data_IF_989517285695
#
_entry.id   IF_989517285695
#
_cell.length_a   1.000
_cell.length_b   1.000
_cell.length_c   1.000
_cell.angle_alpha   90.00
_cell.angle_beta   90.00
_cell.angle_gamma   90.00
#
_symmetry.space_group_name_H-M   'P 1'
#
loop_
_entity.id
_entity.type
_entity.pdbx_description
1 polymer ?
#
# COMPACT_ATOMS: atom_id res chain seq x y z
N UNK A 1 18.35 -6.83 -1.51
CA UNK A 1 18.35 -6.14 -2.25
C UNK A 1 17.11 -5.41 -1.96
N UNK A 2 17.17 -4.21 -0.41
CA UNK A 2 16.14 -4.23 0.49
C UNK A 2 15.39 -2.94 -0.25
N UNK A 3 14.01 -3.10 -0.19
CA UNK A 3 13.52 -2.12 -0.92
C UNK A 3 11.65 -2.19 0.18
N UNK A 4 12.25 -0.75 1.50
CA UNK A 4 11.06 -0.84 1.83
C UNK A 4 10.71 0.66 1.26
N UNK A 5 10.06 0.93 0.33
CA UNK A 5 9.70 2.22 -0.08
C UNK A 5 8.81 2.66 0.00
N UNK A 6 7.94 3.12 0.56
CA UNK A 6 6.87 4.15 -0.10
C UNK A 6 6.56 5.02 -1.03
N UNK A 7 6.25 4.39 -2.15
CA UNK A 7 6.07 5.53 -3.59
C UNK A 7 4.38 6.13 -3.36
N UNK A 8 4.25 7.53 -3.60
CA UNK A 8 3.12 8.12 -3.59
C UNK A 8 3.31 8.45 -5.09
N UNK A 9 2.70 8.17 -6.25
CA UNK A 9 2.26 8.96 -7.00
C UNK A 9 1.20 9.65 -7.63
N UNK A 10 0.66 11.18 -7.54
CA UNK A 10 0.13 12.04 -7.97
C UNK A 10 -0.09 12.15 -9.34
N UNK A 11 -0.93 12.45 -9.99
CA UNK A 11 -1.17 12.39 -11.80
C UNK A 11 -1.05 13.58 -12.09
N UNK A 12 -0.01 13.96 -13.17
CA UNK A 12 -0.21 14.88 -14.40
C UNK A 12 1.51 14.21 -15.40
N UNK A 13 1.20 14.88 -16.24
CA UNK A 13 1.64 14.22 -17.45
C UNK A 13 3.30 14.15 -18.11
N UNK A 14 3.85 13.30 -17.22
CA UNK A 14 5.10 12.49 -17.46
C UNK A 14 4.51 11.23 -17.67
N UNK A 15 4.34 10.46 -18.66
CA UNK A 15 4.81 9.17 -19.19
C UNK A 15 5.60 8.04 -18.45
N UNK A 16 5.07 7.68 -17.59
CA UNK A 16 6.00 6.50 -16.84
C UNK A 16 5.54 5.46 -17.18
N UNK A 17 5.72 4.61 -18.08
CA UNK A 17 5.14 3.05 -18.66
C UNK A 17 5.76 2.51 -17.14
N UNK A 18 4.50 2.07 -16.32
CA UNK A 18 4.80 0.86 -16.16
C UNK A 18 3.97 -0.41 -16.06
N UNK A 19 4.62 -0.74 -17.05
CA UNK A 19 4.03 -2.33 -17.87
C UNK A 19 3.55 -3.25 -16.50
N UNK A 20 2.11 -3.18 -16.15
CA UNK A 20 1.95 -4.10 -14.59
C UNK A 20 1.96 -5.16 -16.19
N UNK A 21 2.38 -6.56 -16.14
CA UNK A 21 2.20 -7.72 -16.19
C UNK A 21 1.37 -8.01 -15.68
N UNK A 22 0.21 -7.70 -16.02
CA UNK A 22 -1.49 -8.48 -15.41
C UNK A 22 -1.54 -9.36 -16.40
N UNK A 23 -1.41 -10.75 -16.37
CA UNK A 23 -0.85 -11.83 -16.90
C UNK A 23 -2.51 -12.11 -17.80
N UNK A 24 -2.09 -12.71 -19.04
CA UNK A 24 -2.54 -12.77 -20.56
C UNK A 24 -3.87 -12.66 -20.41
N UNK A 25 -4.50 -11.35 -21.01
CA UNK A 25 -5.55 -10.81 -21.64
C UNK A 25 -6.01 -9.49 -20.80
N UNK A 26 -5.70 -8.47 -19.98
CA UNK A 26 -5.44 -8.11 -19.23
C UNK A 26 -5.01 -6.67 -20.02
N UNK A 27 -5.83 -5.22 -20.26
CA UNK A 27 -5.21 -4.11 -20.97
C UNK A 27 -4.20 -3.80 -20.29
N UNK A 28 -3.57 -3.17 -20.57
CA UNK A 28 -2.42 -2.25 -20.60
C UNK A 28 -2.71 -1.14 -19.53
N UNK A 29 -2.29 -1.18 -18.67
CA UNK A 29 -2.54 0.11 -17.74
C UNK A 29 -1.06 1.62 -17.98
N UNK A 30 -1.66 2.44 -18.94
CA UNK A 30 -0.80 3.87 -18.52
C UNK A 30 -1.26 4.65 -17.24
N UNK A 31 -0.08 4.43 -16.85
CA UNK A 31 -0.35 5.45 -15.20
C UNK A 31 0.82 7.08 -15.57
N UNK A 32 0.05 8.10 -15.74
CA UNK A 32 0.44 9.11 -16.03
C UNK A 32 1.04 9.68 -14.77
N UNK A 33 2.07 10.69 -14.34
CA UNK A 33 2.49 10.63 -13.10
C UNK A 33 2.72 12.48 -12.82
N UNK A 34 2.16 13.04 -12.28
CA UNK A 34 2.78 14.68 -11.97
C UNK A 34 3.70 14.84 -10.83
N UNK A 35 3.69 13.71 -9.80
CA UNK A 35 4.54 13.75 -8.32
C UNK A 35 4.82 12.76 -7.99
N UNK A 36 6.34 12.66 -7.75
CA UNK A 36 6.49 11.36 -7.31
C UNK A 36 6.91 11.52 -5.89
N UNK A 37 6.79 10.96 -4.61
CA UNK A 37 6.95 11.00 -3.27
C UNK A 37 7.51 9.63 -2.90
N UNK A 38 8.53 9.96 -2.53
CA UNK A 38 9.41 8.90 -2.06
C UNK A 38 9.96 8.83 -0.46
N UNK A 39 10.07 8.01 0.23
CA UNK A 39 10.18 7.78 1.65
C UNK A 39 11.37 6.54 1.54
N UNK A 40 12.30 6.40 2.22
CA UNK A 40 12.96 5.15 2.86
C UNK A 40 13.91 5.43 3.79
N UNK A 41 13.76 5.18 5.30
CA UNK A 41 14.32 5.56 6.31
C UNK A 41 15.74 5.36 6.21
N UNK A 42 16.15 4.18 5.34
CA UNK A 42 17.79 4.40 5.40
C UNK A 42 18.62 4.58 4.07
N UNK A 43 18.08 5.45 3.51
CA UNK A 43 18.61 6.53 2.55
C UNK A 43 19.85 7.33 2.83
N UNK A 44 20.81 6.97 2.32
CA UNK A 44 21.67 7.82 2.35
C UNK A 44 21.77 9.05 1.64
N UNK A 45 22.82 10.32 1.90
CA UNK A 45 22.43 11.41 1.60
C UNK A 45 22.87 11.45 -0.02
N UNK A 46 23.43 10.45 -0.41
CA UNK A 46 23.91 10.43 -1.89
C UNK A 46 22.61 9.72 -2.72
N UNK A 47 22.01 8.94 -2.07
CA UNK A 47 20.94 8.07 -2.78
C UNK A 47 19.74 9.42 -2.95
N UNK A 48 19.51 10.20 -1.50
CA UNK A 48 18.59 11.57 -1.58
C UNK A 48 19.01 12.41 -2.53
N UNK A 49 20.64 13.09 -2.71
CA UNK A 49 21.06 13.97 -3.60
C UNK A 49 21.13 13.21 -5.15
N UNK A 50 21.04 11.74 -5.12
CA UNK A 50 20.35 11.43 -6.75
C UNK A 50 19.14 11.51 -7.21
N UNK A 51 18.23 11.07 -6.10
CA UNK A 51 16.43 11.05 -6.37
C UNK A 51 16.00 12.22 -6.92
N UNK A 52 16.47 13.60 -5.80
CA UNK A 52 15.91 14.95 -6.21
C UNK A 52 16.53 15.70 -7.44
N UNK A 53 17.57 15.03 -7.47
CA UNK A 53 18.44 15.16 -9.07
C UNK A 53 17.49 14.29 -10.55
N UNK A 54 17.09 13.60 -10.15
CA UNK A 54 15.94 13.26 -11.28
C UNK A 54 14.41 13.14 -11.01
N UNK A 55 14.34 14.49 -10.69
CA UNK A 55 12.84 15.18 -10.22
C UNK A 55 11.88 13.84 -9.12
N UNK A 56 12.43 13.54 -8.26
CA UNK A 56 11.75 12.85 -6.96
C UNK A 56 11.43 13.82 -5.62
N UNK A 57 10.17 13.83 -5.29
CA UNK A 57 10.47 14.74 -3.60
C UNK A 57 10.42 14.11 -2.76
N UNK A 58 11.37 14.22 -2.01
CA UNK A 58 11.60 13.39 -0.91
C UNK A 58 10.48 13.71 0.88
N UNK A 59 10.23 12.77 0.79
CA UNK A 59 9.12 12.93 2.35
C UNK A 59 9.88 13.23 3.72
N UNK A 60 9.90 13.95 3.98
CA UNK A 60 10.76 14.38 5.88
C UNK A 60 10.87 13.66 6.60
N UNK A 61 9.11 13.48 6.96
CA UNK A 61 8.57 12.51 7.95
C UNK A 61 8.24 11.25 7.55
N UNK A 62 8.58 10.40 8.53
CA UNK A 62 8.04 8.83 8.90
C UNK A 62 6.63 8.63 9.19
N UNK A 63 5.76 9.05 7.64
CA UNK A 63 4.04 8.78 8.10
C UNK A 63 3.75 7.58 8.88
N UNK A 64 4.83 6.35 8.56
CA UNK A 64 4.26 4.62 9.30
C UNK A 64 3.11 4.29 8.22
N UNK A 65 3.30 4.76 7.09
CA UNK A 65 2.19 4.58 6.04
C UNK A 65 0.96 4.77 6.14
N UNK A 66 0.55 5.93 6.84
CA UNK A 66 -0.31 6.78 7.50
C UNK A 66 -1.03 7.80 6.81
N UNK A 67 -0.74 8.13 5.62
CA UNK A 67 -0.21 8.64 3.76
C UNK A 67 -2.07 8.93 3.89
N UNK A 68 -2.88 9.76 4.31
CA UNK A 68 -4.01 10.09 3.57
C UNK A 68 -4.34 10.62 2.19
N UNK A 69 -5.28 10.11 1.60
CA UNK A 69 -5.66 10.81 -0.20
C UNK A 69 -6.48 11.14 -0.40
N UNK A 70 -7.20 11.79 -1.00
CA UNK A 70 -8.24 12.62 -2.11
C UNK A 70 -8.59 12.45 -3.28
N UNK A 71 -7.03 12.23 -4.17
CA UNK A 71 -6.93 12.09 -5.55
C UNK A 71 -6.46 10.55 -6.13
N UNK A 72 -6.25 10.17 -7.16
CA UNK A 72 -6.29 8.85 -7.67
C UNK A 72 -4.87 8.73 -7.30
N UNK A 73 -4.54 7.67 -6.32
CA UNK A 73 -2.73 7.86 -6.03
C UNK A 73 -2.02 6.26 -6.21
N UNK A 74 -1.40 5.90 -6.60
CA UNK A 74 -0.80 4.58 -7.00
C UNK A 74 0.28 4.77 -5.56
N UNK A 75 0.14 3.36 -4.56
CA UNK A 75 1.25 3.57 -3.85
C UNK A 75 2.18 2.26 -4.19
N UNK A 76 3.42 2.26 -3.74
CA UNK A 76 4.45 1.25 -4.41
C UNK A 76 4.80 0.68 -3.24
N UNK A 77 4.49 -0.50 -2.66
CA UNK A 77 4.62 -0.83 -1.21
C UNK A 77 5.18 -1.85 -1.12
N UNK A 78 6.50 -2.28 -1.60
CA UNK A 78 6.86 -3.88 -1.98
C UNK A 78 7.29 -4.44 -0.65
N UNK A 79 6.82 -5.63 0.47
CA UNK A 79 7.61 -5.93 1.15
C UNK A 79 7.48 -5.14 2.22
N UNK A 80 6.29 -4.36 2.37
CA UNK A 80 6.67 -3.35 3.56
C UNK A 80 5.76 -4.26 4.71
N UNK A 81 6.54 -3.46 5.69
CA UNK A 81 5.22 -4.47 7.18
C UNK A 81 3.79 -4.19 7.61
N UNK A 82 3.65 -5.36 7.92
CA UNK A 82 2.00 -5.29 8.30
C UNK A 82 1.06 -4.09 8.48
N UNK A 83 2.74 -3.24 9.66
CA UNK A 83 1.53 -1.85 10.61
C UNK A 83 1.26 -1.15 9.11
N UNK A 84 2.31 -1.00 8.37
CA UNK A 84 2.02 0.45 6.94
C UNK A 84 0.94 0.04 5.97
N UNK A 85 0.38 -1.22 5.91
CA UNK A 85 -0.51 -1.77 4.96
C UNK A 85 -1.91 -1.22 5.81
N UNK A 86 -1.76 -1.72 6.97
CA UNK A 86 -2.77 -1.48 8.27
C UNK A 86 -2.95 0.30 8.26
N UNK A 87 -2.04 1.23 8.58
CA UNK A 87 -1.92 2.56 8.44
C UNK A 87 -2.31 3.52 7.63
N UNK A 88 -1.75 2.45 5.85
CA UNK A 88 -2.81 3.31 4.98
C UNK A 88 -4.21 3.23 5.03
N UNK A 89 -4.62 1.82 5.35
CA UNK A 89 -6.14 1.70 5.02
C UNK A 89 -7.29 2.69 5.97
N UNK A 90 -6.45 2.85 7.28
CA UNK A 90 -6.58 3.64 8.15
C UNK A 90 -7.02 4.92 7.74
N UNK A 91 -5.77 5.06 7.66
CA UNK A 91 -5.53 7.11 6.99
C UNK A 91 -6.91 6.82 5.93
N UNK A 92 -7.35 5.93 5.13
CA UNK A 92 -8.06 6.31 3.98
C UNK A 92 -9.16 5.23 4.32
N UNK A 93 -10.00 4.97 5.16
CA UNK A 93 -10.95 4.40 5.49
C UNK A 93 -12.59 5.25 5.51
N UNK A 94 -12.47 5.81 5.23
CA UNK A 94 -13.73 6.48 4.27
C UNK A 94 -14.28 6.15 2.82
N UNK A 95 -14.96 6.30 2.33
CA UNK A 95 -15.83 5.70 1.23
C UNK A 95 -15.14 6.44 0.06
N UNK A 96 -14.79 7.65 0.28
CA UNK A 96 -14.81 8.73 -0.91
C UNK A 96 -12.57 8.81 -1.00
N UNK A 97 -12.17 7.89 -0.30
CA UNK A 97 -10.63 7.70 -0.02
C UNK A 97 -10.29 6.94 -0.51
N UNK A 98 -10.77 5.59 -0.03
CA UNK A 98 -10.58 3.80 -0.14
C UNK A 98 -10.35 4.03 -2.02
N UNK A 99 -11.11 4.33 -3.05
CA UNK A 99 -11.38 3.66 -4.15
C UNK A 99 -10.70 4.70 -4.85
N UNK A 100 -9.55 5.93 -3.85
CA UNK A 100 -8.37 6.71 -4.25
C UNK A 100 -7.38 6.15 -4.95
N UNK A 101 -7.14 4.92 -3.94
CA UNK A 101 -5.88 3.97 -3.80
C UNK A 101 -5.49 3.16 -4.84
N UNK A 102 -5.04 2.78 -5.42
CA UNK A 102 -4.23 1.61 -5.87
C UNK A 102 -3.04 1.62 -5.75
N UNK A 103 -2.73 0.21 -5.11
CA UNK A 103 -1.91 -0.14 -4.02
C UNK A 103 -1.06 -1.20 -4.98
N UNK A 104 0.21 -1.30 -5.30
CA UNK A 104 1.07 -2.23 -5.43
C UNK A 104 2.28 -2.75 -4.47
N UNK A 105 1.83 -3.89 -3.55
CA UNK A 105 2.36 -4.09 -2.44
C UNK A 105 2.36 -5.62 -2.54
N UNK A 106 2.85 -6.27 -1.24
CA UNK A 106 2.19 -7.89 -1.05
C UNK A 106 1.07 -7.93 -0.07
N UNK A 107 0.51 -9.14 -0.79
CA UNK A 107 -0.69 -10.04 -1.44
C UNK A 107 -1.21 -9.86 -0.18
N UNK A 108 -2.62 -9.21 0.05
CA UNK A 108 -3.56 -8.86 1.46
C UNK A 108 -3.79 -10.61 1.98
N UNK A 109 -4.18 -11.39 0.66
CA UNK A 109 -4.81 -12.56 1.06
C UNK A 109 -3.72 -13.39 1.85
N UNK A 110 -2.51 -13.46 1.20
CA UNK A 110 -1.12 -14.08 1.62
C UNK A 110 -0.78 -13.48 3.15
N UNK A 111 -1.05 -11.93 3.15
CA UNK A 111 -0.88 -11.17 4.83
C UNK A 111 -1.71 -12.22 5.74
N UNK A 112 -2.90 -11.96 5.20
CA UNK A 112 -4.29 -12.11 6.31
C UNK A 112 -3.90 -13.47 6.47
N UNK A 113 -3.81 -14.66 6.03
CA UNK A 113 -3.88 -16.01 5.94
C UNK A 113 -2.16 -16.57 7.08
N UNK A 114 -1.75 -15.68 6.71
CA UNK A 114 -0.54 -15.81 7.91
C UNK A 114 -0.78 -15.30 9.17
N UNK A 115 -1.90 -15.11 9.84
CA UNK A 115 -2.02 -14.58 11.22
C UNK A 115 -2.35 -16.13 12.04
N UNK A 116 -1.48 -16.12 13.09
CA UNK A 116 -1.96 -17.13 14.01
C UNK A 116 -2.80 -16.96 15.22
N UNK A 117 -3.25 -15.95 15.55
CA UNK A 117 -3.71 -15.19 16.87
C UNK A 117 -4.36 -14.66 16.52
N UNK A 118 -5.87 -14.69 17.54
CA UNK A 118 -6.60 -13.44 17.63
C UNK A 118 -6.18 -11.62 17.95
N UNK A 119 -5.06 -12.12 18.59
CA UNK A 119 -4.39 -10.59 18.54
C UNK A 119 -3.83 -9.98 17.47
N UNK A 120 -3.05 -10.75 16.73
CA UNK A 120 -2.73 -10.15 15.68
C UNK A 120 -3.85 -9.90 14.80
N UNK A 121 -4.77 -10.61 14.42
CA UNK A 121 -6.16 -10.00 13.62
C UNK A 121 -6.74 -9.04 14.64
N UNK A 122 -7.07 -8.30 15.90
CA UNK A 122 -7.20 -7.19 16.35
C UNK A 122 -6.77 -6.07 15.96
N UNK A 123 -4.98 -6.25 16.24
CA UNK A 123 -4.18 -5.33 15.71
C UNK A 123 -4.46 -4.16 14.19
N UNK A 124 -4.67 -5.36 13.42
CA UNK A 124 -4.60 -5.55 11.74
C UNK A 124 -6.06 -5.62 11.26
N UNK A 125 -7.00 -4.89 12.28
CA UNK A 125 -8.47 -4.82 11.47
C UNK A 125 -8.77 -4.27 10.67
N UNK A 126 -8.12 -3.64 10.11
CA UNK A 126 -8.34 -2.49 8.91
C UNK A 126 -7.84 -3.65 7.64
N UNK A 127 -6.62 -4.03 7.51
CA UNK A 127 -6.24 -5.44 6.65
C UNK A 127 -7.65 -6.40 6.57
N UNK A 128 -7.33 -7.09 7.85
CA UNK A 128 -8.80 -8.21 7.64
C UNK A 128 -10.08 -7.50 6.82
N UNK A 129 -10.15 -6.38 7.69
CA UNK A 129 -12.19 -5.87 7.21
C UNK A 129 -11.51 -6.00 6.13
N UNK A 130 -11.19 -5.10 4.98
CA UNK A 130 -11.48 -4.73 3.67
C UNK A 130 -10.41 -6.18 2.89
N UNK A 131 -9.73 -6.88 3.60
CA UNK A 131 -9.96 -8.41 2.51
C UNK A 131 -11.14 -9.37 2.78
N UNK A 132 -11.61 -9.30 3.97
CA UNK A 132 -13.19 -10.18 3.81
C UNK A 132 -14.13 -9.13 3.21
N UNK A 133 -14.12 -8.19 3.08
CA UNK A 133 -15.61 -6.89 3.12
C UNK A 133 -15.94 -7.48 1.38
N UNK A 134 -14.92 -7.87 0.59
CA UNK A 134 -14.77 -8.30 -1.00
C UNK A 134 -15.20 -6.58 -1.97
N UNK A 135 -14.48 -5.98 -1.13
CA UNK A 135 -14.57 -3.96 -1.43
C UNK A 135 -12.79 -4.18 -2.05
N UNK A 136 -12.20 -5.07 -2.38
CA UNK A 136 -11.04 -4.98 -3.47
C UNK A 136 -11.04 -6.09 -4.15
N UNK A 137 -10.32 -5.86 -4.98
CA UNK A 137 -10.35 -6.58 -6.66
C UNK A 137 -8.46 -6.43 -6.14
N UNK A 138 -7.67 -8.66 -5.99
CA UNK A 138 -6.61 -8.24 -6.04
C UNK A 138 -6.04 -8.98 -7.10
N UNK A 139 -4.96 -8.47 -7.92
CA UNK A 139 -4.14 -9.05 -8.78
C UNK A 139 -2.57 -9.61 -8.57
N UNK A 140 -2.60 -10.85 -8.58
CA UNK A 140 -1.35 -10.98 -8.26
C UNK A 140 -0.31 -10.67 -9.51
N UNK A 141 0.81 -10.62 -9.36
CA UNK A 141 1.85 -10.25 -10.37
C UNK A 141 2.26 -12.20 -10.33
N UNK A 142 2.71 -11.78 -12.13
CA UNK A 142 3.61 -12.73 -12.57
C UNK A 142 5.07 -12.40 -13.03
N UNK A 143 6.10 -11.89 -12.09
CA UNK A 143 7.21 -11.39 -12.87
C UNK A 143 8.14 -12.91 -13.54
N UNK A 144 8.50 -12.08 -14.63
CA UNK A 144 9.88 -12.40 -15.33
C UNK A 144 10.82 -13.65 -14.07
N UNK A 145 11.34 -14.41 -14.71
CA UNK A 145 12.55 -14.92 -14.26
C UNK A 145 13.21 -14.65 -13.08
N UNK A 146 14.14 -13.65 -14.09
CA UNK A 146 15.54 -12.41 -13.68
C UNK A 146 15.07 -11.58 -12.34
N UNK A 147 13.71 -11.51 -11.99
CA UNK A 147 13.59 -9.91 -11.30
C UNK A 147 12.45 -10.86 -9.80
N UNK A 148 11.83 -12.62 -10.29
CA UNK A 148 11.43 -13.28 -9.51
C UNK A 148 11.18 -12.86 -7.84
N UNK A 149 12.75 -12.94 -7.30
CA UNK A 149 12.40 -13.05 -6.10
C UNK A 149 12.21 -11.63 -5.50
N UNK A 150 12.51 -10.62 -6.37
CA UNK A 150 12.22 -9.29 -6.08
C UNK A 150 10.43 -9.03 -5.58
N UNK A 151 9.65 -9.58 -6.30
CA UNK A 151 8.02 -9.43 -7.15
C UNK A 151 7.02 -10.77 -6.80
N UNK A 152 7.72 -11.91 -6.09
CA UNK A 152 7.12 -13.03 -6.52
C UNK A 152 6.00 -13.19 -5.39
N UNK A 153 5.75 -12.38 -4.51
CA UNK A 153 4.30 -12.07 -3.68
C UNK A 153 3.83 -10.85 -3.27
N UNK A 154 3.99 -10.52 -4.63
CA UNK A 154 3.20 -8.66 -4.91
C UNK A 154 2.02 -8.74 -5.64
N UNK A 155 1.10 -8.23 -5.45
CA UNK A 155 -0.03 -8.27 -6.25
C UNK A 155 -0.58 -6.43 -6.07
N UNK A 156 -1.00 -6.18 -7.02
CA UNK A 156 -2.14 -5.16 -7.14
C UNK A 156 -3.11 -5.00 -6.84
N UNK A 157 -3.46 -3.86 -6.09
CA UNK A 157 -5.17 -3.80 -5.31
C UNK A 157 -5.29 -2.76 -5.63
N UNK A 158 -7.12 -2.90 -6.30
CA UNK A 158 -7.88 -1.81 -6.80
C UNK A 158 -9.10 -2.03 -5.39
N UNK A 159 -9.29 -1.03 -5.07
CA UNK A 159 -10.47 -1.03 -3.66
C UNK A 159 -11.59 -0.14 -4.81
N UNK A 160 -12.63 -0.90 -4.57
CA UNK A 160 -14.32 -0.91 -5.14
C UNK A 160 -14.37 0.32 -4.57
N UNK A 161 -14.99 1.10 -5.11
CA UNK A 161 -16.20 2.26 -5.24
C UNK A 161 -17.63 1.54 -4.13
N UNK A 162 -17.35 2.84 -3.05
CA UNK A 162 -18.60 2.10 -1.71
C UNK A 162 -19.42 3.43 -2.21
N UNK A 163 -20.71 2.74 -2.73
CA UNK A 163 -21.92 3.52 -3.30
C UNK A 163 -22.85 4.08 -2.14
N UNK A 164 -23.28 3.75 -0.93
CA UNK A 164 -24.08 3.91 -0.02
C UNK A 164 -23.43 3.72 1.48
N UNK A 165 -24.19 4.30 2.14
CA UNK A 165 -24.06 3.98 3.71
C UNK A 165 -24.09 2.50 4.07
N UNK A 166 -25.09 1.53 3.83
CA UNK A 166 -25.20 0.74 4.17
C UNK A 166 -23.96 -0.42 3.78
N UNK A 167 -23.58 0.24 2.42
CA UNK A 167 -21.89 -0.80 2.34
C UNK A 167 -20.90 -0.26 3.00
N UNK A 168 -20.48 0.61 3.39
CA UNK A 168 -20.26 1.42 4.67
C UNK A 168 -20.00 0.89 5.86
N UNK A 169 -21.53 0.75 6.17
CA UNK A 169 -21.99 0.29 7.96
C UNK A 169 -21.48 -1.30 7.88
N UNK A 170 -21.53 -2.32 6.98
CA UNK A 170 -21.16 -3.14 6.75
C UNK A 170 -19.54 -3.78 6.65
N UNK A 171 -18.91 -2.50 6.06
CA UNK A 171 -17.53 -2.88 5.90
C UNK A 171 -16.71 -2.55 7.43
N UNK A 172 -17.39 -1.18 8.14
CA UNK A 172 -16.85 -1.14 9.62
C UNK A 172 -17.73 -2.39 10.61
N UNK A 173 -18.82 -2.66 10.00
CA UNK A 173 -18.89 -3.79 10.85
C UNK A 173 -17.67 -5.28 10.82
N UNK A 174 -17.87 -5.39 9.33
CA UNK A 174 -16.83 -6.77 9.52
C UNK A 174 -15.32 -6.70 9.84
N UNK A 175 -14.72 -5.10 9.84
CA UNK A 175 -13.59 -4.97 10.17
C UNK A 175 -13.48 -4.56 11.64
N UNK A 176 -14.74 -4.18 12.36
CA UNK A 176 -14.62 -4.08 14.14
C UNK A 176 -13.79 -2.94 14.33
N UNK A 177 -13.97 -2.36 13.83
CA UNK A 177 -12.89 -1.35 14.20
C UNK A 177 -13.90 0.22 14.34
N UNK A 178 -12.71 1.52 14.46
CA UNK A 178 -13.67 2.52 14.86
C UNK A 178 -12.50 3.49 14.17
N UNK A 179 -12.67 3.88 12.98
CA UNK A 179 -12.29 4.72 12.09
C UNK A 179 -11.78 6.31 12.19
N UNK A 180 -12.04 6.82 13.55
CA UNK A 180 -11.61 7.72 14.06
C UNK A 180 -10.34 7.43 14.94
N UNK A 181 -10.31 6.13 15.65
CA UNK A 181 -9.17 5.66 16.55
C UNK A 181 -8.09 5.13 15.50
N UNK A 182 -6.61 6.08 15.98
CA UNK A 182 -5.36 5.20 15.55
C UNK A 182 -4.77 3.83 15.68
N UNK A 183 -4.54 3.14 14.84
CA UNK A 183 -4.20 1.90 15.46
C UNK A 183 -3.15 1.70 16.17
N UNK A 184 -2.91 0.77 17.06
CA UNK A 184 -2.20 0.71 18.14
C UNK A 184 -1.55 -0.67 18.01
N UNK A 185 0.15 -0.71 18.28
CA UNK A 185 0.36 -1.97 17.95
C UNK A 185 1.39 -2.18 19.12
N UNK A 186 1.53 -3.74 19.39
CA UNK A 186 2.24 -4.02 21.07
C UNK A 186 3.33 -3.88 21.02
N UNK A 187 4.70 -3.65 20.04
CA UNK A 187 5.54 -3.05 19.86
C UNK A 187 6.38 -2.53 19.23
N UNK A 188 7.37 -1.85 18.77
CA UNK A 188 7.91 -1.05 18.45
C UNK A 188 8.22 -1.53 17.18
N UNK A 189 7.20 -2.02 16.26
CA UNK A 189 7.53 -2.45 14.97
C UNK A 189 7.79 -1.71 13.65
N UNK A 190 8.02 -0.24 13.97
CA UNK A 190 8.90 0.20 13.25
C UNK A 190 10.44 0.73 13.65
N UNK A 191 10.63 0.30 14.09
CA UNK A 191 12.00 0.41 14.65
C UNK A 191 13.34 0.25 13.01
N UNK A 192 14.43 0.77 12.90
CA UNK A 192 15.33 0.40 11.95
C UNK A 192 15.45 -1.01 11.57
N UNK A 193 15.95 -1.54 12.76
CA UNK A 193 16.24 -3.19 12.38
C UNK A 193 14.80 -3.94 11.82
N UNK A 194 13.51 -3.44 11.67
CA UNK A 194 12.99 -4.29 10.78
C UNK A 194 13.46 -3.91 8.78
N UNK A 195 13.89 -2.80 9.07
CA UNK A 195 14.63 -2.62 7.58
C UNK A 195 15.93 -2.82 7.06
N UNK A 196 16.35 -3.72 8.25
CA UNK A 196 17.89 -4.08 7.93
C UNK A 196 18.27 -6.22 7.44
N UNK A 197 17.04 -6.37 7.77
CA UNK A 197 17.25 -7.74 7.47
C UNK A 197 17.11 -8.57 5.80
#
# INVERSE_FOLDING_TARGET
MKIGTIHTLRSFPSLVHINLLLGKGKTDCILTCDLWLIYDPVFTEYEKKFLIENGFNLIDVNEKGAKSVTTRTLFFMPHCPLPMYNNLLWANWLPNNLNQIVLLGTSFNSLVNSFISSDQQAEYSYLIGITESKLIDEFKLDPPRDIYEAFNDLSVHFFTRINDDDEYTNLLSIANCDPKKKPIYSDDIFSKEMFIN
#
